data_IF_833166920153
#
_entry.id   IF_833166920153
#
_cell.length_a   1.000
_cell.length_b   1.000
_cell.length_c   1.000
_cell.angle_alpha   90.00
_cell.angle_beta   90.00
_cell.angle_gamma   90.00
#
_symmetry.space_group_name_H-M   'P 1'
#
loop_
_entity.id
_entity.type
_entity.pdbx_description
1 polymer ?
#
# COMPACT_ATOMS: atom_id res chain seq x y z
N UNK A 1 40.48 0.54 -49.57
CA UNK A 1 41.27 2.24 -49.51
C UNK A 1 40.84 2.89 -48.99
N UNK A 2 42.02 2.87 -47.01
CA UNK A 2 41.31 3.50 -46.02
C UNK A 2 42.28 4.68 -46.07
N UNK A 3 41.45 6.01 -46.34
CA UNK A 3 42.27 7.50 -46.45
C UNK A 3 42.43 7.45 -44.95
N UNK A 4 43.72 7.09 -44.46
CA UNK A 4 44.03 7.84 -43.15
C UNK A 4 44.35 9.16 -43.07
N UNK A 5 43.59 9.99 -42.77
CA UNK A 5 43.75 11.43 -42.56
C UNK A 5 44.58 11.68 -40.66
N UNK A 6 45.44 11.33 -40.49
CA UNK A 6 45.98 12.10 -39.64
C UNK A 6 46.29 13.30 -39.63
N UNK A 7 45.24 14.08 -38.60
CA UNK A 7 45.11 15.54 -38.61
C UNK A 7 45.80 15.27 -37.58
N UNK A 8 46.99 15.60 -36.88
CA UNK A 8 47.57 16.28 -35.97
C UNK A 8 47.20 17.32 -35.53
N UNK A 9 46.00 17.39 -34.30
CA UNK A 9 45.71 18.68 -33.79
C UNK A 9 46.68 18.85 -31.96
N UNK A 10 47.95 18.69 -32.43
CA UNK A 10 48.61 19.70 -31.64
C UNK A 10 49.30 20.51 -32.12
N UNK A 11 49.19 21.36 -30.90
CA UNK A 11 49.78 22.81 -31.71
C UNK A 11 48.79 24.07 -32.47
N UNK A 12 47.58 24.93 -32.22
CA UNK A 12 47.46 26.23 -32.48
C UNK A 12 47.49 26.40 -30.96
N UNK A 13 48.26 26.93 -30.31
CA UNK A 13 48.63 28.63 -29.72
C UNK A 13 47.55 29.42 -30.04
N UNK A 14 46.78 29.65 -30.24
CA UNK A 14 45.78 31.45 -30.26
C UNK A 14 46.67 32.18 -29.35
N UNK A 15 47.80 32.60 -30.13
CA UNK A 15 48.63 33.75 -29.72
C UNK A 15 47.52 34.64 -29.76
N UNK A 16 47.32 35.60 -28.88
CA UNK A 16 46.51 36.62 -28.91
C UNK A 16 45.05 36.49 -27.45
N UNK A 17 45.13 35.78 -27.16
CA UNK A 17 43.83 35.60 -26.49
C UNK A 17 43.62 36.24 -25.28
N UNK A 18 43.42 37.19 -24.82
CA UNK A 18 43.76 37.72 -23.27
C UNK A 18 42.94 36.56 -22.74
N UNK A 19 43.99 36.88 -21.17
CA UNK A 19 43.99 36.23 -20.20
C UNK A 19 42.01 36.04 -19.15
N UNK A 20 41.87 37.23 -19.13
CA UNK A 20 40.48 37.38 -18.91
C UNK A 20 39.40 36.27 -19.26
N UNK A 21 39.59 36.39 -20.92
CA UNK A 21 38.58 35.62 -21.62
C UNK A 21 38.85 34.01 -21.55
N UNK A 22 40.20 33.57 -21.22
CA UNK A 22 40.03 32.46 -20.89
C UNK A 22 39.65 31.85 -19.24
N UNK A 23 40.06 32.81 -18.44
CA UNK A 23 39.60 32.83 -17.24
C UNK A 23 38.01 32.27 -17.01
N UNK A 24 37.44 33.64 -17.53
CA UNK A 24 35.83 33.79 -18.05
C UNK A 24 34.97 32.89 -18.44
N UNK A 25 35.49 32.03 -19.62
CA UNK A 25 35.26 30.46 -20.28
C UNK A 25 35.34 29.48 -19.00
N UNK A 26 36.51 29.36 -18.45
CA UNK A 26 36.60 28.25 -17.00
C UNK A 26 35.17 28.42 -16.31
N UNK A 27 35.20 29.89 -15.97
CA UNK A 27 34.22 29.85 -14.71
C UNK A 27 33.08 29.18 -15.29
N UNK A 28 32.87 30.26 -16.43
CA UNK A 28 31.31 29.54 -17.32
C UNK A 28 31.11 28.62 -17.49
N UNK A 29 32.04 27.38 -17.77
CA UNK A 29 31.86 26.12 -17.76
C UNK A 29 31.48 25.42 -16.66
N UNK A 30 32.66 26.02 -15.09
CA UNK A 30 32.16 25.48 -14.18
C UNK A 30 31.22 25.91 -13.31
N UNK A 31 30.40 27.24 -13.80
CA UNK A 31 28.90 27.03 -13.32
C UNK A 31 28.22 26.31 -13.87
N UNK A 32 28.41 26.08 -15.11
CA UNK A 32 27.34 25.38 -16.22
C UNK A 32 27.60 23.78 -15.48
N UNK A 33 28.84 23.44 -14.97
CA UNK A 33 28.96 21.82 -15.08
C UNK A 33 28.31 21.35 -13.49
N UNK A 34 28.23 22.81 -12.81
CA UNK A 34 28.07 22.17 -11.06
C UNK A 34 26.50 22.53 -11.14
N UNK A 35 26.06 23.36 -12.10
CA UNK A 35 24.40 23.44 -12.08
C UNK A 35 23.89 22.20 -12.44
N UNK A 36 24.49 21.02 -13.81
CA UNK A 36 24.09 20.29 -14.13
C UNK A 36 24.15 19.14 -12.70
N UNK A 37 25.36 19.19 -12.45
CA UNK A 37 25.54 18.22 -11.58
C UNK A 37 24.61 18.49 -9.80
N UNK A 38 24.13 19.89 -9.76
CA UNK A 38 23.20 20.34 -8.85
C UNK A 38 21.91 19.48 -9.30
N UNK A 39 21.22 19.86 -10.44
CA UNK A 39 20.13 18.90 -11.35
C UNK A 39 20.06 17.62 -11.20
N UNK A 40 21.15 16.52 -11.14
CA UNK A 40 21.43 15.28 -11.34
C UNK A 40 21.35 14.99 -10.12
N UNK A 41 22.32 15.34 -8.66
CA UNK A 41 22.04 15.51 -7.76
C UNK A 41 20.21 15.43 -6.96
N UNK A 42 20.07 16.54 -7.50
CA UNK A 42 18.45 16.68 -6.87
C UNK A 42 17.37 16.22 -7.37
N UNK A 43 17.34 15.46 -9.15
CA UNK A 43 16.64 14.15 -10.27
C UNK A 43 16.85 13.05 -9.45
N UNK A 44 18.28 12.41 -8.87
CA UNK A 44 18.42 10.98 -8.80
C UNK A 44 18.34 10.87 -7.41
N UNK A 45 19.12 11.78 -6.58
CA UNK A 45 19.13 11.69 -5.31
C UNK A 45 17.56 11.95 -4.43
N UNK A 46 17.61 13.42 -4.24
CA UNK A 46 16.65 14.04 -3.51
C UNK A 46 15.03 13.72 -3.68
N UNK A 47 14.92 13.59 -5.44
CA UNK A 47 13.62 13.40 -6.07
C UNK A 47 12.79 11.81 -5.35
N UNK A 48 13.82 10.69 -5.67
CA UNK A 48 13.33 9.85 -5.00
C UNK A 48 13.56 9.68 -3.42
N UNK A 49 13.85 10.27 -2.78
CA UNK A 49 14.00 10.20 -0.88
C UNK A 49 12.32 10.95 -0.58
N UNK A 50 12.32 12.36 -1.54
CA UNK A 50 10.73 12.49 -1.05
C UNK A 50 9.64 11.46 -1.26
N UNK A 51 9.39 11.10 -2.78
CA UNK A 51 9.11 10.53 -3.44
C UNK A 51 9.10 9.01 -2.34
N UNK A 52 9.95 8.86 -1.80
CA UNK A 52 9.75 7.40 -0.53
C UNK A 52 9.17 7.62 0.80
N UNK A 53 8.93 8.66 0.95
CA UNK A 53 8.21 9.17 2.62
C UNK A 53 6.44 9.14 2.39
N UNK A 54 6.24 8.99 0.99
CA UNK A 54 5.23 9.31 0.60
C UNK A 54 4.69 8.16 -0.28
N UNK A 55 3.60 7.44 0.10
CA UNK A 55 3.30 6.41 -1.02
C UNK A 55 2.07 7.11 -2.03
N UNK A 56 2.40 7.13 -2.97
CA UNK A 56 1.14 7.62 -3.73
C UNK A 56 0.16 6.11 -4.07
N UNK A 57 -1.17 6.48 -3.36
CA UNK A 57 -2.22 5.73 -3.68
C UNK A 57 -2.81 5.84 -5.31
N UNK A 58 -2.63 4.58 -6.19
CA UNK A 58 -3.22 5.13 -7.43
C UNK A 58 -4.45 4.21 -7.56
N UNK A 59 -5.79 5.05 -7.48
CA UNK A 59 -7.03 3.59 -7.82
C UNK A 59 -6.91 3.73 -9.47
N UNK A 60 -7.02 2.37 -10.16
CA UNK A 60 -7.10 1.58 -11.61
C UNK A 60 -8.12 1.33 -11.50
N UNK A 61 -9.07 1.40 -12.88
CA UNK A 61 -10.56 0.76 -12.99
C UNK A 61 -10.10 -0.08 -14.02
N UNK A 62 -11.08 -1.27 -13.99
CA UNK A 62 -10.73 -2.22 -15.44
C UNK A 62 -12.00 -2.59 -15.53
N UNK A 63 -12.60 -3.27 -16.63
CA UNK A 63 -13.65 -3.98 -16.60
C UNK A 63 -14.13 -5.37 -15.84
N UNK A 64 -12.33 -6.17 -16.04
CA UNK A 64 -12.17 -7.25 -15.71
C UNK A 64 -10.69 -7.54 -15.29
N UNK A 65 -10.73 -8.20 -14.26
CA UNK A 65 -9.28 -8.80 -13.54
C UNK A 65 -8.48 -9.55 -14.65
N UNK A 66 -7.14 -9.08 -14.73
CA UNK A 66 -6.59 -9.59 -15.65
C UNK A 66 -5.66 -10.95 -15.20
N UNK A 67 -6.21 -11.94 -16.23
CA UNK A 67 -5.82 -13.03 -16.19
C UNK A 67 -4.49 -13.65 -15.86
N UNK A 68 -3.45 -12.87 -15.59
CA UNK A 68 -2.31 -13.33 -15.06
C UNK A 68 -2.43 -12.78 -13.52
N UNK A 69 -3.12 -11.73 -12.92
CA UNK A 69 -3.64 -11.85 -11.66
C UNK A 69 -3.61 -12.80 -10.31
N UNK A 70 -2.22 -12.78 -9.89
CA UNK A 70 -2.06 -13.60 -8.68
C UNK A 70 -2.69 -12.96 -7.80
N UNK A 71 -3.69 -13.05 -7.22
CA UNK A 71 -4.48 -12.63 -5.73
C UNK A 71 -3.88 -13.42 -4.38
N UNK A 72 -3.13 -13.50 -3.32
CA UNK A 72 -3.39 -13.96 -2.34
C UNK A 72 -4.84 -14.42 -2.00
N UNK A 73 -5.07 -16.14 -1.64
CA UNK A 73 -6.22 -16.65 -1.57
C UNK A 73 -7.09 -15.78 -0.30
N UNK A 74 -8.21 -15.40 -0.47
CA UNK A 74 -9.24 -14.31 0.07
C UNK A 74 -9.79 -15.18 1.62
N UNK A 75 -8.94 -14.51 2.72
CA UNK A 75 -9.37 -14.85 4.06
C UNK A 75 -9.93 -14.00 4.59
N UNK A 76 -11.48 -14.38 5.15
CA UNK A 76 -12.14 -13.49 5.31
C UNK A 76 -11.20 -13.48 7.32
N UNK A 77 -10.86 -12.18 7.39
CA UNK A 77 -10.39 -11.48 8.69
C UNK A 77 -11.40 -10.43 9.10
N UNK A 78 -12.38 -10.72 10.21
CA UNK A 78 -12.88 -9.95 10.84
C UNK A 78 -12.49 -9.54 12.29
N UNK A 79 -11.72 -8.05 12.25
CA UNK A 79 -11.21 -8.07 13.81
C UNK A 79 -11.95 -6.47 14.02
N UNK A 80 -12.34 -6.89 15.54
CA UNK A 80 -13.14 -5.75 16.37
C UNK A 80 -11.58 -5.08 17.11
N UNK A 81 -12.04 -3.68 17.24
CA UNK A 81 -11.37 -3.07 17.93
C UNK A 81 -11.89 -1.91 19.46
N UNK A 82 -11.49 -2.05 20.20
CA UNK A 82 -11.82 -0.92 21.00
C UNK A 82 -10.28 -0.26 21.62
N UNK A 83 -10.87 0.84 21.88
CA UNK A 83 -9.60 1.69 22.17
C UNK A 83 -9.63 1.71 23.61
N UNK A 84 -8.47 1.44 24.17
CA UNK A 84 -7.63 0.75 25.47
C UNK A 84 -8.12 1.33 26.48
N UNK A 85 -8.72 2.45 26.47
CA UNK A 85 -8.64 3.74 28.14
C UNK A 85 -9.47 3.23 28.90
N UNK A 86 -10.22 2.03 28.56
CA UNK A 86 -11.62 1.43 29.22
C UNK A 86 -11.44 0.16 30.27
N UNK A 87 -12.16 1.02 31.02
CA UNK A 87 -11.73 -0.22 32.52
C UNK A 87 -12.02 -1.43 32.27
N UNK A 88 -13.10 -1.49 30.94
CA UNK A 88 -13.50 -2.74 30.91
C UNK A 88 -13.08 -3.53 29.66
N UNK A 89 -11.80 -3.43 29.62
CA UNK A 89 -10.95 -3.68 28.59
C UNK A 89 -9.89 -5.42 29.57
N UNK A 90 -10.98 -6.06 30.25
CA UNK A 90 -10.55 -7.20 30.95
C UNK A 90 -10.64 -7.91 29.23
N UNK A 91 -9.61 -8.51 28.72
CA UNK A 91 -9.25 -9.79 27.56
C UNK A 91 -9.98 -10.77 27.31
N UNK A 92 -10.44 -11.04 28.42
CA UNK A 92 -11.29 -12.57 28.68
C UNK A 92 -12.71 -12.11 28.04
N UNK A 93 -13.70 -11.05 28.94
CA UNK A 93 -14.37 -9.91 28.75
C UNK A 93 -14.90 -9.75 27.22
N UNK A 94 -13.83 -8.82 26.57
CA UNK A 94 -14.15 -8.65 25.26
C UNK A 94 -14.15 -9.71 24.55
N UNK A 95 -13.34 -11.11 24.76
CA UNK A 95 -12.99 -12.02 23.65
C UNK A 95 -14.53 -12.69 23.43
N UNK A 96 -15.49 -13.12 24.71
CA UNK A 96 -16.65 -13.72 25.43
C UNK A 96 -17.73 -12.57 24.19
N UNK A 97 -17.80 -11.14 24.63
CA UNK A 97 -18.78 -10.65 24.55
C UNK A 97 -18.53 -10.07 22.74
N UNK A 98 -17.81 -10.66 22.07
CA UNK A 98 -17.94 -10.76 20.64
C UNK A 98 -18.05 -12.24 19.79
N UNK A 99 -18.99 -12.19 18.99
CA UNK A 99 -19.31 -13.40 18.42
C UNK A 99 -19.78 -13.17 16.59
N UNK A 100 -18.86 -13.74 16.05
CA UNK A 100 -19.07 -13.40 14.53
C UNK A 100 -19.74 -14.90 13.93
N UNK A 101 -20.94 -14.91 13.44
CA UNK A 101 -21.24 -16.20 12.75
C UNK A 101 -21.61 -15.71 11.22
N UNK A 102 -20.53 -16.64 10.74
CA UNK A 102 -21.23 -16.71 9.52
C UNK A 102 -22.34 -17.49 9.05
N UNK A 103 -22.99 -16.28 8.18
CA UNK A 103 -24.54 -16.66 7.58
C UNK A 103 -24.42 -17.56 5.94
N UNK A 104 -23.77 -18.73 5.85
CA UNK A 104 -23.58 -19.41 5.14
C UNK A 104 -25.00 -20.09 3.92
N UNK A 105 -25.29 -19.94 2.59
CA UNK A 105 -26.47 -20.34 2.00
C UNK A 105 -26.14 -21.51 2.13
N UNK A 106 -27.54 -22.10 2.92
CA UNK A 106 -28.07 -23.30 2.91
C UNK A 106 -28.36 -24.49 1.99
N UNK A 107 -28.27 -23.64 0.57
CA UNK A 107 -28.61 -24.82 -0.97
C UNK A 107 -27.64 -25.70 -0.91
N UNK A 108 -26.56 -25.61 -0.02
CA UNK A 108 -25.73 -27.05 -0.46
C UNK A 108 -25.81 -28.13 0.90
N UNK A 109 -25.83 -29.14 0.55
CA UNK A 109 -25.63 -30.13 1.87
C UNK A 109 -24.70 -29.46 2.54
N UNK A 110 -23.62 -29.58 2.27
CA UNK A 110 -22.33 -29.47 2.92
C UNK A 110 -22.09 -28.13 3.64
N UNK A 111 -21.85 -28.69 4.67
CA UNK A 111 -22.65 -27.10 5.82
C UNK A 111 -21.13 -26.58 5.70
N UNK A 112 -21.21 -25.15 5.81
CA UNK A 112 -19.83 -23.90 5.67
C UNK A 112 -18.99 -24.57 6.70
N UNK A 113 -17.76 -23.96 6.68
CA UNK A 113 -16.92 -23.94 7.87
C UNK A 113 -17.47 -23.13 8.92
N UNK A 114 -17.01 -23.39 10.17
CA UNK A 114 -17.08 -21.99 11.46
C UNK A 114 -16.45 -21.35 11.08
N UNK A 115 -16.84 -19.69 12.00
CA UNK A 115 -15.48 -19.20 12.23
C UNK A 115 -14.64 -19.07 13.67
N UNK A 116 -13.70 -19.21 13.67
CA UNK A 116 -12.84 -19.62 14.10
C UNK A 116 -11.71 -18.56 14.99
N UNK A 117 -12.02 -18.10 16.02
CA UNK A 117 -10.81 -17.03 17.07
C UNK A 117 -9.44 -17.37 17.00
N UNK A 118 -8.74 -15.93 16.53
CA UNK A 118 -7.54 -16.62 16.66
C UNK A 118 -6.53 -16.15 18.03
N UNK A 119 -6.43 -17.41 18.50
CA UNK A 119 -5.86 -16.93 20.02
C UNK A 119 -4.93 -16.09 20.28
N UNK A 120 -4.74 -15.16 21.17
CA UNK A 120 -3.65 -13.90 21.35
C UNK A 120 -3.93 -12.74 20.86
N UNK A 121 -4.11 -11.76 21.57
CA UNK A 121 -4.58 -10.41 21.65
C UNK A 121 -3.34 -8.96 20.65
N UNK A 122 -3.96 -9.10 19.08
CA UNK A 122 -3.20 -8.50 18.53
C UNK A 122 -2.84 -7.35 19.03
N UNK A 123 -2.04 -7.14 20.10
CA UNK A 123 -1.40 -5.88 19.88
C UNK A 123 -0.25 -6.02 19.37
N UNK A 124 -0.59 -5.09 18.30
CA UNK A 124 0.38 -5.20 16.46
C UNK A 124 1.20 -4.75 17.70
N UNK A 125 2.70 -5.20 17.48
CA UNK A 125 3.93 -4.17 18.39
C UNK A 125 4.16 -3.07 18.19
N UNK A 126 4.00 -2.40 17.08
CA UNK A 126 4.26 -1.08 16.40
C UNK A 126 2.86 0.02 16.52
N UNK A 127 2.38 -0.44 17.38
CA UNK A 127 0.89 0.41 17.46
C UNK A 127 1.46 1.68 18.76
N UNK A 128 1.76 3.06 18.52
CA UNK A 128 1.64 3.98 19.95
C UNK A 128 0.83 3.67 20.62
N UNK A 129 -0.59 3.21 20.50
CA UNK A 129 -1.63 3.34 21.73
C UNK A 129 -1.94 1.70 22.04
N UNK A 130 -1.62 1.42 22.77
CA UNK A 130 -2.13 -0.14 23.25
C UNK A 130 -3.88 -0.08 22.92
N UNK A 131 -3.82 -1.55 22.47
CA UNK A 131 -5.23 -1.44 21.33
C UNK A 131 -5.40 -3.05 21.68
N UNK A 132 -6.88 -3.26 22.03
CA UNK A 132 -7.30 -4.29 22.13
C UNK A 132 -7.92 -4.76 20.55
N UNK A 133 -7.88 -5.86 20.26
CA UNK A 133 -8.13 -6.57 19.03
C UNK A 133 -8.51 -7.91 19.21
N UNK A 134 -10.12 -8.11 18.77
CA UNK A 134 -10.28 -9.50 18.17
C UNK A 134 -10.11 -9.76 17.00
N UNK A 135 -9.56 -11.09 16.53
CA UNK A 135 -9.61 -11.64 15.37
C UNK A 135 -10.06 -12.79 15.32
N UNK A 136 -11.05 -12.65 13.97
CA UNK A 136 -11.72 -13.91 13.79
C UNK A 136 -11.71 -14.34 12.33
N UNK A 137 -10.81 -15.77 12.27
CA UNK A 137 -11.35 -15.68 10.78
C UNK A 137 -12.32 -16.79 10.33
N UNK A 138 -12.47 -16.64 9.48
CA UNK A 138 -14.34 -17.47 8.74
C UNK A 138 -12.94 -18.25 7.13
N UNK A 139 -12.39 -19.23 7.68
CA UNK A 139 -12.69 -19.73 5.99
C UNK A 139 -13.57 -19.89 5.38
N UNK A 140 -13.24 -19.35 3.84
CA UNK A 140 -13.98 -19.94 2.47
C UNK A 140 -14.50 -21.18 2.36
N UNK A 141 -16.10 -21.09 2.46
CA UNK A 141 -16.52 -22.46 2.00
C UNK A 141 -15.66 -23.13 0.44
N UNK A 142 -14.86 -23.87 0.93
CA UNK A 142 -14.06 -25.14 0.01
C UNK A 142 -13.75 -24.58 -1.84
N UNK A 143 -12.72 -23.92 -2.46
CA UNK A 143 -13.23 -23.24 -3.75
C UNK A 143 -13.68 -23.82 -4.54
N UNK A 144 -14.62 -23.90 -5.15
CA UNK A 144 -15.22 -24.49 -6.69
C UNK A 144 -14.17 -25.34 -7.50
N UNK A 145 -13.66 -26.36 -7.82
CA UNK A 145 -12.53 -26.73 -8.52
C UNK A 145 -11.98 -25.73 -9.57
N UNK A 146 -12.99 -25.02 -10.37
CA UNK A 146 -12.81 -23.73 -11.56
C UNK A 146 -12.15 -22.92 -11.10
N UNK A 147 -11.51 -22.67 -10.11
CA UNK A 147 -11.23 -21.30 -9.56
C UNK A 147 -11.99 -19.98 -9.45
N UNK A 148 -13.06 -20.04 -9.73
CA UNK A 148 -14.37 -19.12 -9.41
C UNK A 148 -14.73 -19.22 -7.94
N UNK A 149 -14.46 -17.48 -7.05
CA UNK A 149 -14.53 -17.27 -6.35
C UNK A 149 -16.13 -17.17 -5.95
N UNK A 150 -17.07 -18.25 -5.48
CA UNK A 150 -18.38 -17.83 -5.07
C UNK A 150 -18.36 -17.18 -4.42
N UNK A 151 -18.76 -15.55 -3.88
CA UNK A 151 -19.00 -15.34 -2.78
C UNK A 151 -19.72 -15.20 -2.00
N UNK A 152 -19.18 -15.11 -0.36
CA UNK A 152 -19.27 -15.38 0.71
C UNK A 152 -21.02 -14.49 0.77
N UNK A 153 -22.19 -14.91 0.87
CA UNK A 153 -23.06 -13.81 0.52
C UNK A 153 -23.76 -13.02 2.23
N UNK A 154 -23.18 -13.74 3.32
CA UNK A 154 -23.21 -12.98 4.47
C UNK A 154 -22.53 -13.35 5.42
N UNK A 155 -22.59 -12.60 6.48
CA UNK A 155 -21.61 -12.74 7.72
C UNK A 155 -22.69 -11.78 8.64
N UNK A 156 -21.98 -12.05 10.21
CA UNK A 156 -23.06 -11.37 11.13
C UNK A 156 -21.95 -11.47 12.64
N UNK A 157 -21.66 -10.40 12.87
CA UNK A 157 -20.61 -10.03 14.21
C UNK A 157 -21.98 -9.20 14.82
N UNK A 158 -22.19 -9.44 16.32
CA UNK A 158 -22.38 -9.58 17.73
C UNK A 158 -21.86 -8.64 18.42
N UNK A 159 -21.92 -7.72 19.38
CA UNK A 159 -21.46 -7.32 20.44
C UNK A 159 -22.26 -6.44 21.48
N UNK A 160 -21.71 -7.38 22.49
CA UNK A 160 -22.36 -7.04 23.67
C UNK A 160 -21.84 -5.37 24.03
N UNK A 161 -22.39 -4.25 24.07
CA UNK A 161 -21.76 -3.25 24.83
C UNK A 161 -22.97 -2.53 25.44
N UNK A 162 -22.49 -1.90 26.98
CA UNK A 162 -23.42 -1.23 28.09
C UNK A 162 -23.95 0.31 26.83
N UNK A 163 -25.45 0.65 27.33
CA UNK A 163 -25.74 1.68 27.04
C UNK A 163 -25.87 2.61 27.46
N UNK A 164 -25.34 2.99 29.15
CA UNK A 164 -26.05 3.48 29.94
C UNK A 164 -25.44 5.08 29.60
N UNK A 165 -24.51 5.38 28.86
CA UNK A 165 -23.77 6.60 28.82
C UNK A 165 -23.86 7.21 27.08
N UNK A 166 -24.86 8.03 26.65
CA UNK A 166 -24.73 9.15 25.60
C UNK A 166 -23.54 9.42 25.33
N UNK A 167 -22.93 10.52 26.18
CA UNK A 167 -22.09 11.17 25.95
C UNK A 167 -20.49 10.55 25.34
N UNK A 168 -20.44 9.84 26.21
CA UNK A 168 -19.18 9.21 25.63
C UNK A 168 -19.37 7.48 24.22
N UNK A 169 -20.07 7.94 23.02
CA UNK A 169 -20.47 7.02 22.25
C UNK A 169 -19.13 6.91 21.23
N UNK A 170 -18.26 7.41 21.86
CA UNK A 170 -17.14 7.27 20.71
C UNK A 170 -15.80 5.88 21.87
N UNK A 171 -16.17 6.00 23.05
CA UNK A 171 -15.50 5.23 23.91
C UNK A 171 -16.57 3.77 24.44
N UNK A 172 -17.31 4.12 23.88
CA UNK A 172 -19.07 3.08 23.70
C UNK A 172 -19.07 2.06 22.54
N UNK A 173 -17.82 2.38 21.51
CA UNK A 173 -18.37 1.88 20.26
C UNK A 173 -16.87 0.97 19.77
N UNK A 174 -17.74 -0.05 18.76
CA UNK A 174 -17.12 -0.94 18.79
C UNK A 174 -16.45 -0.34 16.85
N UNK A 175 -15.15 -0.42 16.54
CA UNK A 175 -14.65 0.01 15.18
C UNK A 175 -14.56 -2.23 14.92
N UNK A 176 -15.16 -2.15 13.54
CA UNK A 176 -15.19 -3.18 13.40
C UNK A 176 -14.53 -3.53 11.49
N UNK A 177 -13.20 -3.77 11.78
CA UNK A 177 -12.32 -4.41 10.18
C UNK A 177 -12.46 -5.32 9.55
N UNK A 178 -12.98 -5.26 8.06
CA UNK A 178 -13.56 -6.48 7.74
C UNK A 178 -12.09 -6.67 6.52
N UNK A 179 -11.37 -7.60 7.06
CA UNK A 179 -9.93 -8.22 5.54
C UNK A 179 -10.49 -9.27 5.11
N UNK A 180 -9.86 -9.32 3.81
CA UNK A 180 -10.01 -10.35 2.97
C UNK A 180 -8.52 -11.08 2.92
N UNK A 181 -7.42 -10.95 3.79
CA UNK A 181 -6.46 -11.60 3.79
C UNK A 181 -5.93 -12.60 5.00
N UNK A 182 -5.32 -12.77 5.14
CA UNK A 182 -5.04 -13.84 6.16
C UNK A 182 -3.63 -12.82 7.37
N UNK A 183 -3.23 -11.96 6.90
CA UNK A 183 -2.49 -11.10 7.53
C UNK A 183 -2.85 -9.06 8.43
N UNK A 184 -3.40 -9.96 9.55
CA UNK A 184 -4.00 -9.19 10.42
C UNK A 184 -3.61 -8.01 10.36
N UNK A 185 -2.28 -7.75 10.44
CA UNK A 185 -1.60 -6.02 10.37
C UNK A 185 -2.06 -5.41 9.09
N UNK A 186 -2.24 -6.32 7.71
CA UNK A 186 -2.48 -5.64 6.62
C UNK A 186 -3.98 -5.81 6.22
N UNK A 187 -4.98 -6.27 6.78
CA UNK A 187 -6.49 -6.15 7.12
C UNK A 187 -6.58 -4.19 8.27
N UNK A 188 -5.69 -4.46 9.60
CA UNK A 188 -6.41 -3.55 10.06
C UNK A 188 -5.86 -1.94 9.79
N UNK A 189 -4.52 -1.85 9.12
CA UNK A 189 -3.86 -0.62 8.60
C UNK A 189 -4.38 -0.54 6.59
N UNK A 190 -4.79 -1.42 5.97
CA UNK A 190 -5.69 -0.94 4.63
C UNK A 190 -6.89 -1.04 4.94
N UNK A 191 -7.90 -1.70 5.67
CA UNK A 191 -8.98 -1.38 5.56
C UNK A 191 -9.65 -0.73 6.32
N UNK A 192 -10.74 0.20 6.25
CA UNK A 192 -11.19 1.39 6.78
C UNK A 192 -12.23 0.88 7.88
N UNK A 193 -12.28 0.88 8.99
CA UNK A 193 -12.99 0.66 10.21
C UNK A 193 -14.40 0.86 9.88
N UNK A 194 -15.41 -0.03 10.28
CA UNK A 194 -17.31 0.76 10.31
C UNK A 194 -16.77 0.47 12.07
N UNK A 195 -17.56 2.07 12.49
CA UNK A 195 -17.97 2.10 13.86
C UNK A 195 -19.50 1.66 14.14
N UNK A 196 -19.28 0.88 15.07
CA UNK A 196 -20.94 0.36 15.41
C UNK A 196 -20.96 0.29 16.93
N UNK A 197 -22.07 1.76 17.31
CA UNK A 197 -22.42 1.74 18.54
C UNK A 197 -23.27 1.12 19.08
N UNK A 198 -23.44 1.36 20.67
CA UNK A 198 -24.32 0.28 21.16
C UNK A 198 -25.39 0.51 21.03
N UNK A 199 -26.58 -0.95 21.13
CA UNK A 199 -27.66 -1.13 21.29
C UNK A 199 -28.22 -0.73 19.78
N UNK A 200 -27.49 -0.84 18.69
CA UNK A 200 -28.28 -0.30 17.11
C UNK A 200 -27.71 -2.01 16.32
N UNK A 201 -28.44 -2.32 15.69
CA UNK A 201 -28.59 -3.85 14.40
C UNK A 201 -28.11 -2.93 13.32
N UNK A 202 -26.84 -2.97 12.85
CA UNK A 202 -26.49 -2.23 11.29
C UNK A 202 -26.51 -3.30 10.11
N UNK A 203 -26.77 -3.04 8.72
CA UNK A 203 -26.73 -4.04 7.41
C UNK A 203 -25.51 -2.93 6.98
N UNK A 204 -24.59 -3.82 6.73
CA UNK A 204 -23.59 -3.04 5.80
C UNK A 204 -23.60 -3.77 4.16
N UNK A 205 -23.35 -3.19 3.05
CA UNK A 205 -22.98 -3.77 1.90
C UNK A 205 -21.32 -3.68 1.81
N UNK A 206 -20.94 -5.03 1.66
CA UNK A 206 -19.69 -4.81 0.86
C UNK A 206 -19.19 -4.96 -0.02
N UNK A 207 -18.31 -4.48 -1.02
CA UNK A 207 -17.49 -4.26 -2.15
C UNK A 207 -16.05 -4.74 -2.35
N UNK A 208 -15.78 -5.72 -3.29
CA UNK A 208 -14.18 -5.99 -3.02
C UNK A 208 -13.71 -5.28 -3.94
N UNK A 209 -12.61 -4.67 -3.39
CA UNK A 209 -11.18 -4.08 -3.97
C UNK A 209 -10.12 -4.84 -4.24
N UNK A 210 -9.52 -4.63 -5.25
CA UNK A 210 -7.83 -5.19 -5.38
C UNK A 210 -6.95 -4.30 -4.60
N UNK A 211 -5.98 -4.50 -3.79
CA UNK A 211 -5.19 -4.13 -3.34
C UNK A 211 -3.31 -4.32 -3.83
N UNK A 212 -2.78 -3.67 -4.86
CA UNK A 212 -1.08 -4.02 -4.69
C UNK A 212 -0.55 -3.27 -3.86
N UNK A 213 0.51 -3.77 -3.50
CA UNK A 213 1.42 -3.25 -2.34
C UNK A 213 2.71 -3.37 -2.95
N UNK A 214 3.74 -2.81 -2.56
CA UNK A 214 5.47 -3.13 -2.55
C UNK A 214 5.32 -4.11 -1.92
N UNK A 215 6.15 -5.16 -2.23
CA UNK A 215 6.82 -6.35 -0.96
C UNK A 215 8.21 -4.83 -0.25
N UNK A 216 8.78 -4.82 -0.90
CA UNK A 216 10.06 -3.53 -0.64
C UNK A 216 10.27 -2.49 -0.85
N UNK A 217 9.61 -1.30 -0.46
CA UNK A 217 9.59 -0.33 -0.28
C UNK A 217 10.63 0.57 -0.80
N UNK A 218 11.64 0.19 -0.24
CA UNK A 218 13.13 0.65 -0.58
C UNK A 218 13.56 0.36 -1.86
N UNK A 219 13.40 -1.10 -2.08
CA UNK A 219 14.30 -1.57 -3.59
C UNK A 219 12.89 -0.73 -4.73
N UNK A 220 11.96 -0.74 -4.41
CA UNK A 220 11.23 -0.21 -5.43
C UNK A 220 11.49 1.32 -5.79
N UNK A 221 12.01 1.87 -4.63
CA UNK A 221 12.34 3.90 -5.24
C UNK A 221 14.01 3.15 -6.06
N UNK A 222 14.76 2.19 -6.42
CA UNK A 222 15.90 2.18 -7.42
C UNK A 222 14.82 2.46 -8.85
N UNK A 223 13.65 1.60 -8.90
CA UNK A 223 12.79 1.88 -10.41
C UNK A 223 12.83 0.26 -10.53
N UNK A 224 14.14 -0.69 -10.47
CA UNK A 224 14.72 -1.45 -11.02
C UNK A 224 14.09 -3.41 -10.19
N UNK A 225 12.97 -2.97 -9.42
CA UNK A 225 13.00 -4.03 -8.75
C UNK A 225 10.91 -3.71 -8.43
N UNK A 226 10.04 -4.29 -9.20
CA UNK A 226 8.52 -3.47 -8.74
C UNK A 226 8.40 -5.02 -8.12
N UNK A 227 8.44 -5.74 -7.21
CA UNK A 227 8.05 -6.96 -6.52
C UNK A 227 6.74 -6.49 -6.25
N UNK A 228 5.72 -7.01 -6.16
CA UNK A 228 4.05 -6.48 -5.61
C UNK A 228 3.56 -7.52 -5.41
N UNK A 229 2.73 -7.70 -4.08
CA UNK A 229 1.70 -8.58 -4.17
C UNK A 229 0.54 -8.34 -3.82
N UNK A 230 -0.83 -8.93 -4.26
CA UNK A 230 -1.85 -8.28 -4.34
C UNK A 230 -3.09 -9.19 -3.54
N UNK A 231 -3.23 -8.36 -2.46
CA UNK A 231 -4.61 -8.97 -1.71
C UNK A 231 -6.15 -8.25 -1.96
N UNK A 232 -6.77 -9.33 -1.64
CA UNK A 232 -8.25 -7.91 -1.82
C UNK A 232 -8.70 -7.88 -0.78
N UNK A 233 -9.39 -6.89 -0.83
CA UNK A 233 -9.98 -5.81 0.42
C UNK A 233 -11.05 -5.89 0.37
N UNK A 234 -12.12 -5.80 1.56
CA UNK A 234 -12.92 -5.64 1.54
C UNK A 234 -13.35 -3.95 1.72
N UNK A 235 -14.90 -3.40 1.20
CA UNK A 235 -14.37 -1.69 1.56
C UNK A 235 -16.38 -1.88 2.03
N UNK A 236 -16.71 -1.36 3.10
CA UNK A 236 -17.89 -1.41 3.19
C UNK A 236 -18.66 0.14 2.43
N UNK A 237 -19.47 -0.09 1.40
CA UNK A 237 -19.75 1.24 0.84
C UNK A 237 -21.38 2.31 1.50
N UNK A 238 -22.06 1.14 2.22
CA UNK A 238 -23.06 1.50 2.78
C UNK A 238 -23.30 1.40 3.81
N UNK A 239 -23.81 2.18 4.82
CA UNK A 239 -24.09 0.95 6.64
C UNK A 239 -25.33 1.65 6.39
N UNK A 240 -26.32 0.97 6.81
CA UNK A 240 -27.72 1.14 7.60
C UNK A 240 -28.41 0.32 8.18
N UNK A 241 -29.77 0.94 8.86
CA UNK A 241 -30.55 0.03 9.99
C UNK A 241 -30.76 -1.41 9.69
N UNK A 242 -30.82 -2.56 10.18
CA UNK A 242 -31.25 -3.61 9.46
C UNK A 242 -32.32 -3.80 9.53
N UNK A 243 -33.34 -3.79 8.87
CA UNK A 243 -34.56 -4.16 8.90
C UNK A 243 -35.17 -5.14 8.87
N UNK A 244 -34.12 -6.61 8.99
CA UNK A 244 -34.55 -7.90 9.95
C UNK A 244 -34.42 -8.17 10.91
N UNK A 245 -33.87 -6.80 11.91
CA UNK A 245 -33.78 -6.96 13.21
C UNK A 245 -34.74 -7.59 13.76
N UNK A 246 -36.27 -7.07 12.82
CA UNK A 246 -37.48 -7.08 13.47
C UNK A 246 -37.78 -8.09 13.54
N UNK A 247 -37.72 -8.93 12.65
CA UNK A 247 -38.28 -10.39 12.35
C UNK A 247 -37.98 -11.66 12.79
N UNK A 248 -36.60 -11.58 12.57
CA UNK A 248 -35.32 -12.64 12.05
C UNK A 248 -35.58 -12.75 14.18
N UNK A 249 -35.73 -14.03 14.33
CA UNK A 249 -34.74 -14.80 15.79
C UNK A 249 -33.67 -14.70 16.00
N UNK A 250 -33.22 -15.17 14.55
CA UNK A 250 -31.36 -15.31 14.59
C UNK A 250 -30.73 -14.03 14.88
N UNK A 251 -31.56 -12.70 14.99
CA UNK A 251 -31.11 -11.37 15.44
C UNK A 251 -31.40 -10.89 16.82
N UNK A 252 -30.54 -11.23 17.91
CA UNK A 252 -30.82 -10.84 19.46
C UNK A 252 -30.77 -9.45 19.13
N UNK A 253 -31.73 -8.95 19.46
CA UNK A 253 -32.31 -7.42 19.87
C UNK A 253 -31.96 -7.86 21.67
N UNK A 254 -30.75 -6.85 22.53
CA UNK A 254 -30.78 -5.95 23.73
C UNK A 254 -30.37 -4.84 23.43
N UNK A 255 -31.05 -4.06 24.72
CA UNK A 255 -30.29 -2.84 25.03
C UNK A 255 -28.74 -3.19 24.91
N UNK A 256 -28.17 -3.71 25.32
CA UNK A 256 -26.19 -4.24 25.47
C UNK A 256 -26.37 -5.05 24.02
N UNK A 257 -26.71 -5.00 23.02
CA UNK A 257 -26.20 -6.21 21.70
C UNK A 257 -26.30 -4.95 20.62
N UNK A 258 -25.38 -4.63 20.16
CA UNK A 258 -25.13 -4.47 18.69
C UNK A 258 -24.67 -5.75 17.77
N UNK A 259 -25.09 -5.50 16.24
CA UNK A 259 -25.10 -6.33 15.72
C UNK A 259 -25.08 -5.61 14.48
N UNK A 260 -23.70 -6.15 13.84
CA UNK A 260 -23.37 -5.78 12.05
C UNK A 260 -23.23 -6.76 11.07
N UNK A 261 -24.35 -6.87 10.28
CA UNK A 261 -24.59 -7.83 9.08
C UNK A 261 -23.73 -7.09 7.77
N UNK A 262 -22.81 -8.14 7.69
CA UNK A 262 -22.65 -6.96 6.21
C UNK A 262 -22.97 -9.01 5.41
N UNK A 263 -23.27 -7.84 3.89
CA UNK A 263 -22.81 -9.07 2.77
C UNK A 263 -22.35 -8.32 1.61
N UNK A 264 -21.98 -9.29 0.37
CA UNK A 264 -21.32 -8.90 -0.44
C UNK A 264 -22.11 -8.39 -1.58
N UNK A 265 -22.12 -7.15 -2.14
CA UNK A 265 -22.71 -6.71 -3.22
C UNK A 265 -22.26 -7.39 -4.31
N UNK A 266 -23.26 -8.20 -4.89
CA UNK A 266 -22.72 -8.30 -6.45
C UNK A 266 -23.01 -7.00 -7.31
N UNK A 267 -21.75 -6.19 -7.94
CA UNK A 267 -21.94 -5.42 -8.67
C UNK A 267 -20.81 -5.51 -9.84
N UNK A 268 -21.69 -5.62 -10.93
CA UNK A 268 -21.10 -5.69 -12.50
C UNK A 268 -20.61 -4.18 -12.75
N UNK A 269 -20.16 -3.33 -11.99
CA UNK A 269 -19.09 -2.83 -12.50
C UNK A 269 -18.14 -2.87 -12.75
N UNK A 270 -17.03 -1.98 -13.00
CA UNK A 270 -15.65 -1.56 -12.88
C UNK A 270 -14.70 -2.33 -11.80
N UNK A 271 -13.95 -3.16 -12.01
CA UNK A 271 -13.02 -3.71 -10.58
C UNK A 271 -12.33 -2.80 -10.61
N UNK A 272 -12.63 -2.24 -8.97
CA UNK A 272 -11.15 -1.24 -8.77
C UNK A 272 -10.29 -2.02 -7.87
N UNK A 273 -8.85 -1.47 -8.68
CA UNK A 273 -7.67 -1.89 -8.35
C UNK A 273 -6.95 -0.29 -7.98
N UNK A 274 -6.37 -0.69 -6.39
CA UNK A 274 -6.02 0.36 -5.39
C UNK A 274 -4.65 -0.05 -5.49
N UNK A 275 -3.64 0.72 -6.16
CA UNK A 275 -1.92 0.08 -6.34
C UNK A 275 -1.19 1.37 -5.75
N UNK A 276 -0.31 0.92 -4.69
CA UNK A 276 0.68 1.59 -4.16
C UNK A 276 1.56 2.04 -5.55
N UNK A 277 1.36 3.48 -5.79
CA UNK A 277 2.37 4.04 -7.17
C UNK A 277 3.72 4.33 -6.72
N UNK A 278 5.12 4.33 -7.52
CA UNK A 278 5.83 6.03 -7.07
C UNK A 278 6.13 6.31 -8.57
N UNK A 279 5.76 7.11 -9.06
CA UNK A 279 6.31 8.26 -10.11
C UNK A 279 7.50 8.31 -10.31
N UNK A 280 7.93 9.01 -8.81
CA UNK A 280 9.85 9.59 -8.88
C UNK A 280 10.54 8.25 -8.46
N UNK A 281 11.48 7.49 -9.31
CA UNK A 281 12.94 6.08 -8.84
C UNK A 281 13.56 7.09 -9.44
N UNK A 282 14.98 6.26 -8.38
CA UNK A 282 16.00 6.46 -9.52
C UNK A 282 16.39 6.40 -10.73
N UNK A 283 15.74 5.24 -11.38
CA UNK A 283 15.38 5.19 -12.82
C UNK A 283 15.23 6.33 -13.63
N UNK A 284 14.09 6.69 -13.04
CA UNK A 284 12.82 8.23 -13.50
C UNK A 284 13.67 9.17 -13.01
N UNK A 285 14.39 9.28 -12.49
CA UNK A 285 15.92 10.27 -12.50
C UNK A 285 16.67 10.47 -13.02
N UNK A 286 17.52 9.05 -13.55
CA UNK A 286 18.29 8.90 -14.49
C UNK A 286 17.93 9.37 -16.18
N UNK A 287 16.36 9.58 -16.35
CA UNK A 287 15.37 8.94 -17.49
C UNK A 287 15.50 10.75 -17.89
N UNK A 288 15.37 11.87 -16.79
CA UNK A 288 15.01 13.27 -16.59
C UNK A 288 16.50 13.72 -16.99
N UNK A 289 17.48 12.87 -16.77
CA UNK A 289 19.23 13.19 -16.62
C UNK A 289 19.53 13.31 -18.29
N UNK A 290 19.09 12.71 -19.22
CA UNK A 290 19.15 12.39 -20.53
C UNK A 290 18.95 10.78 -20.60
N UNK A 291 18.55 9.77 -19.55
CA UNK A 291 18.64 8.35 -19.33
C UNK A 291 20.16 7.98 -18.89
N UNK A 292 19.76 6.63 -18.37
CA UNK A 292 21.29 6.50 -17.86
C UNK A 292 22.72 6.02 -18.50
N UNK A 293 22.22 5.97 -19.99
CA UNK A 293 23.19 5.89 -21.31
C UNK A 293 24.16 7.49 -20.96
N UNK A 294 23.64 8.62 -21.11
CA UNK A 294 24.14 9.82 -21.01
C UNK A 294 24.63 9.80 -19.60
N UNK A 295 23.87 9.55 -18.69
CA UNK A 295 25.28 9.50 -17.15
C UNK A 295 26.13 8.89 -17.35
N UNK A 296 26.18 7.47 -17.71
CA UNK A 296 27.45 6.62 -17.67
C UNK A 296 28.33 7.58 -18.66
N UNK A 297 28.08 7.80 -19.76
CA UNK A 297 28.78 8.23 -20.79
C UNK A 297 29.73 9.59 -20.02
N UNK A 298 28.55 10.43 -19.34
CA UNK A 298 29.37 11.52 -18.77
C UNK A 298 30.27 11.33 -18.23
N UNK A 299 30.38 10.05 -16.67
CA UNK A 299 31.14 9.97 -15.76
C UNK A 299 32.41 9.21 -16.85
N UNK A 300 32.05 8.01 -17.46
CA UNK A 300 33.46 8.05 -18.30
C UNK A 300 34.40 9.34 -19.12
N UNK A 301 33.48 10.28 -19.42
CA UNK A 301 34.00 10.75 -19.77
C UNK A 301 34.81 12.27 -19.09
N UNK A 302 34.58 12.54 -18.22
CA UNK A 302 35.31 12.32 -16.87
C UNK A 302 36.56 11.69 -16.51
N UNK A 303 36.46 11.06 -15.99
CA UNK A 303 37.47 9.73 -15.48
C UNK A 303 38.45 9.47 -16.41
N UNK A 304 38.33 9.51 -18.26
CA UNK A 304 39.04 8.67 -19.44
C UNK A 304 39.85 10.48 -19.52
N UNK A 305 38.70 11.52 -19.55
CA UNK A 305 39.21 12.63 -19.80
C UNK A 305 40.37 13.55 -18.97
N UNK A 306 40.00 13.75 -17.69
CA UNK A 306 40.66 14.30 -16.67
C UNK A 306 42.39 13.28 -16.66
N UNK A 307 42.24 11.76 -17.07
CA UNK A 307 43.28 11.11 -17.03
C UNK A 307 43.94 11.51 -18.53
N UNK A 308 43.46 11.70 -19.52
CA UNK A 308 44.52 11.84 -20.76
C UNK A 308 44.89 13.22 -20.27
N UNK A 309 43.92 14.32 -19.64
CA UNK A 309 44.88 15.52 -19.37
C UNK A 309 45.92 15.10 -18.21
N UNK A 310 45.74 14.81 -17.43
CA UNK A 310 47.24 14.26 -16.55
C UNK A 310 47.84 13.77 -17.58
N UNK A 311 47.76 12.84 -18.45
CA UNK A 311 49.01 12.34 -19.15
C UNK A 311 49.31 13.65 -20.06
N UNK A 312 48.64 14.23 -20.75
CA UNK A 312 49.50 15.22 -21.75
C UNK A 312 50.04 16.80 -20.81
N UNK A 313 49.47 17.18 -19.51
CA UNK A 313 50.00 18.27 -18.88
C UNK A 313 50.72 17.78 -17.77
N UNK A 314 50.35 16.56 -17.05
CA UNK A 314 51.72 15.77 -16.16
C UNK A 314 53.16 16.04 -16.87
N UNK A 315 53.48 16.01 -17.88
CA UNK A 315 54.45 15.99 -18.62
C UNK A 315 55.27 17.60 -18.69
N UNK A 316 54.56 18.45 -18.11
CA UNK A 316 54.91 19.90 -18.18
C UNK A 316 55.24 20.34 -16.76
N UNK A 317 55.13 19.55 -15.61
CA UNK A 317 55.76 19.91 -14.46
C UNK A 317 57.24 20.26 -14.00
N UNK A 318 57.81 21.34 -14.74
CA UNK A 318 59.34 21.74 -13.90
C UNK A 318 59.21 22.11 -12.80
#
# INVERSE_FOLDING_TARGET
MLIQTSLSFRDLPRRGESKTLKACRGLLALLFMSALIGVAIFSIILGPIRGSLLILVKDVRAMDVPVDFRAEPSVWNVITRLLYDMKWADDAKFHDAVNVTALWDNSNTIPGPPCVHVPGSTRPSNLASPIQAITIHCPARLPVPDGSYKSLNHKRAAIGLPTDDIISTTNNSVEVYIGLTNDTFTAVYRTIPTTIPPGVNLMGTLSLELRQLYKNVGLSALGLFTQSTTIMIARVINVFMDPRAGISPLIPRSLNTSTFRVFLQDDPSEWITISDAREESVLAGFSRVGGLWAFLCGVFTVYFGTSLLRIICGKYSF
#
